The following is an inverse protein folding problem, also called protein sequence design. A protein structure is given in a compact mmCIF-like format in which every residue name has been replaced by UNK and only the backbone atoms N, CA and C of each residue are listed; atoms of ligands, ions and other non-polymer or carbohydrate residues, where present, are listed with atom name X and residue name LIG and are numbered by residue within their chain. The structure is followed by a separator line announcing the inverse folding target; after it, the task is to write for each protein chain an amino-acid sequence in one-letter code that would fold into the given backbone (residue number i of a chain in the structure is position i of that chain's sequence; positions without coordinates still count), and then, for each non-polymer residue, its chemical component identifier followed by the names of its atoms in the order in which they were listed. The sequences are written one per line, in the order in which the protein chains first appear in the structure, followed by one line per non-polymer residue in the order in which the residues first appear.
data_IF_507405660101
#
_entry.id   IF_507405660101
#
_cell.length_a   1.000
_cell.length_b   1.000
_cell.length_c   1.000
_cell.angle_alpha   90.00
_cell.angle_beta   90.00
_cell.angle_gamma   90.00
#
_symmetry.space_group_name_H-M   'P 1'
#
loop_
_entity.id
_entity.type
_entity.pdbx_description
1 polymer ?
#
# COMPACT_ATOMS: atom_id res chain seq x y z
N UNK A 1 -11.01 2.75 8.86
CA UNK A 1 -10.49 1.33 9.54
C UNK A 1 -9.46 0.92 9.46
N UNK A 2 -9.92 -0.08 10.64
CA UNK A 2 -8.91 -0.75 11.76
C UNK A 2 -8.12 -2.06 10.66
N UNK A 3 -6.87 -2.24 11.51
CA UNK A 3 -6.46 -3.38 11.00
C UNK A 3 -7.20 -4.82 11.47
N UNK A 4 -6.80 -5.12 12.63
CA UNK A 4 -6.98 -6.93 13.06
C UNK A 4 -8.23 -6.94 14.14
N UNK A 5 -7.89 -5.72 14.75
CA UNK A 5 -8.48 -5.39 15.86
C UNK A 5 -9.08 -4.20 16.13
N UNK A 6 -10.44 -3.66 16.77
CA UNK A 6 -10.93 -2.00 17.38
C UNK A 6 -11.18 -2.36 18.94
N UNK A 7 -10.18 -1.83 19.54
CA UNK A 7 -10.70 -1.74 20.80
C UNK A 7 -12.00 -0.78 21.07
N UNK A 8 -12.17 -0.36 19.84
CA UNK A 8 -13.63 0.87 20.51
C UNK A 8 -14.72 -0.01 19.60
N UNK A 9 -14.26 -1.25 19.19
CA UNK A 9 -15.29 -2.19 18.31
C UNK A 9 -15.99 -1.68 16.99
N UNK A 10 -14.56 -0.79 16.36
CA UNK A 10 -15.08 -0.40 14.31
C UNK A 10 -15.07 -1.28 13.61
N UNK A 11 -15.34 -1.39 12.18
CA UNK A 11 -14.97 -2.37 11.60
C UNK A 11 -13.46 -2.00 10.82
N UNK A 12 -12.96 -3.59 10.85
CA UNK A 12 -11.65 -3.52 10.70
C UNK A 12 -11.75 -3.49 8.78
N UNK A 13 -10.69 -3.46 8.08
CA UNK A 13 -10.52 -4.00 6.49
C UNK A 13 -10.82 -5.51 6.54
N UNK A 14 -10.88 -6.19 7.42
CA UNK A 14 -10.98 -7.60 6.74
C UNK A 14 -13.14 -7.81 7.37
N UNK A 15 -13.63 -7.04 7.64
CA UNK A 15 -15.02 -7.24 7.96
C UNK A 15 -15.90 -7.00 6.83
N UNK A 16 -14.80 -6.03 5.93
CA UNK A 16 -15.27 -5.61 4.43
C UNK A 16 -15.16 -6.27 3.52
N UNK A 17 -13.92 -7.29 3.63
CA UNK A 17 -13.77 -8.02 2.55
C UNK A 17 -15.26 -8.89 1.87
N UNK A 18 -14.93 -9.04 0.84
CA UNK A 18 -16.11 -10.63 0.18
C UNK A 18 -15.92 -11.77 0.96
N UNK A 19 -17.07 -12.29 1.00
CA UNK A 19 -16.91 -13.13 2.12
C UNK A 19 -16.76 -15.18 1.73
N UNK A 20 -17.00 -14.96 0.48
CA UNK A 20 -15.94 -15.84 -0.67
C UNK A 20 -14.72 -15.63 -0.34
N UNK A 21 -13.72 -14.61 -0.14
CA UNK A 21 -12.29 -14.48 -0.17
C UNK A 21 -11.24 -15.36 0.55
N UNK A 22 -10.20 -16.14 0.32
CA UNK A 22 -9.70 -16.90 1.02
C UNK A 22 -9.33 -15.87 2.50
N UNK A 23 -8.78 -17.23 3.51
CA UNK A 23 -8.12 -15.80 4.16
C UNK A 23 -6.86 -15.37 4.01
N UNK A 24 -6.85 -14.33 3.93
CA UNK A 24 -5.58 -12.99 3.68
C UNK A 24 -5.05 -12.67 4.82
N UNK A 25 -3.35 -12.04 4.71
CA UNK A 25 -3.16 -11.24 5.41
C UNK A 25 -2.75 -9.89 4.60
N UNK A 26 -2.82 -8.78 5.49
CA UNK A 26 -2.31 -7.28 4.69
C UNK A 26 -0.72 -7.55 4.35
N UNK A 27 0.05 -6.97 3.33
CA UNK A 27 1.20 -6.13 2.83
C UNK A 27 1.52 -4.74 3.99
N UNK A 28 2.19 -5.01 4.81
CA UNK A 28 2.12 -3.50 5.59
C UNK A 28 0.98 -2.85 6.03
N UNK A 29 0.55 -1.81 6.50
CA UNK A 29 -0.91 -1.03 6.87
C UNK A 29 -0.82 0.00 6.73
N UNK A 30 -1.93 0.68 6.42
CA UNK A 30 -2.81 2.15 6.62
C UNK A 30 -2.14 2.68 8.14
N UNK A 31 -1.91 3.89 7.99
CA UNK A 31 -2.47 4.48 9.69
C UNK A 31 -3.90 4.71 9.58
N UNK A 32 -4.38 5.27 10.94
CA UNK A 32 -6.02 4.97 11.16
C UNK A 32 -6.93 6.35 9.86
N UNK A 33 -6.03 7.41 9.63
CA UNK A 33 -6.84 8.54 9.02
C UNK A 33 -5.94 8.63 7.95
N UNK A 34 -5.11 7.25 7.13
CA UNK A 34 -4.96 6.93 5.80
C UNK A 34 -5.92 6.65 4.88
N UNK A 35 -5.88 6.78 3.74
CA UNK A 35 -6.75 6.18 2.43
C UNK A 35 -5.39 5.32 1.62
N UNK A 36 -6.23 5.10 0.71
CA UNK A 36 -5.85 4.36 -0.44
C UNK A 36 -5.65 2.64 -0.46
N UNK A 37 -4.42 2.53 -1.60
CA UNK A 37 -4.16 1.41 -1.55
C UNK A 37 -3.56 0.64 -0.30
N UNK A 38 -3.99 -0.81 -0.53
CA UNK A 38 -3.60 -1.87 0.77
C UNK A 38 -3.62 -3.01 0.11
N UNK A 39 -2.48 -3.45 -0.11
CA UNK A 39 -2.06 -5.25 -0.43
C UNK A 39 -2.24 -6.35 0.80
N UNK A 40 -3.14 -7.17 -0.29
CA UNK A 40 -3.44 -8.21 0.70
C UNK A 40 -3.06 -9.49 -0.12
N UNK A 41 -2.42 -10.58 0.62
CA UNK A 41 -1.87 -11.74 -0.01
C UNK A 41 -2.89 -13.17 1.45
N UNK A 42 -2.90 -14.10 1.02
CA UNK A 42 -2.98 -15.77 1.11
C UNK A 42 -1.82 -16.18 1.27
N UNK A 43 0.10 -15.61 0.91
CA UNK A 43 1.36 -16.04 1.18
C UNK A 43 1.89 -15.34 2.31
N UNK A 44 1.62 -15.95 3.30
CA UNK A 44 2.68 -15.27 4.68
C UNK A 44 3.95 -14.96 4.36
N UNK A 45 5.06 -16.10 3.39
CA UNK A 45 6.06 -15.54 2.98
C UNK A 45 6.23 -14.33 2.34
N UNK A 46 5.52 -14.05 1.11
CA UNK A 46 4.86 -13.16 0.39
C UNK A 46 4.97 -11.69 0.67
N UNK A 47 3.91 -11.69 1.46
CA UNK A 47 3.82 -10.75 2.67
C UNK A 47 5.14 -9.71 3.27
N UNK A 48 6.06 -10.69 4.11
CA UNK A 48 7.03 -10.74 4.59
C UNK A 48 8.02 -10.15 3.46
N UNK A 49 8.31 -10.48 2.37
CA UNK A 49 8.91 -10.24 1.28
C UNK A 49 8.46 -8.60 0.75
N UNK A 50 7.49 -8.50 0.87
CA UNK A 50 7.07 -7.27 -0.01
C UNK A 50 7.46 -6.30 0.97
N UNK A 51 7.29 -6.69 2.68
CA UNK A 51 7.17 -5.79 3.67
C UNK A 51 8.62 -5.07 4.09
N UNK A 52 9.80 -6.09 3.46
CA UNK A 52 11.44 -6.07 3.94
C UNK A 52 11.59 -4.47 3.64
N UNK A 53 12.28 -3.43 4.32
CA UNK A 53 13.16 -2.32 3.87
C UNK A 53 13.84 -2.69 2.75
N UNK A 54 14.49 -4.29 2.69
CA UNK A 54 15.65 -4.47 1.68
C UNK A 54 14.86 -4.71 0.25
N UNK A 55 13.64 -5.25 -0.19
CA UNK A 55 13.15 -5.01 -1.25
C UNK A 55 12.90 -3.39 -1.43
N UNK A 56 12.84 -2.59 -1.16
CA UNK A 56 13.22 -0.83 -1.10
C UNK A 56 11.94 -0.77 -2.56
N UNK A 57 11.10 -1.27 -1.99
CA UNK A 57 9.67 -0.55 -2.78
C UNK A 57 9.03 0.75 -2.82
N UNK A 58 9.26 1.84 -3.11
CA UNK A 58 8.99 3.00 -3.60
C UNK A 58 7.12 3.36 -2.97
N UNK A 59 6.74 3.38 -2.06
CA UNK A 59 5.62 3.92 -1.71
C UNK A 59 5.37 5.59 -1.69
N UNK A 60 3.86 6.04 -2.88
CA UNK A 60 3.57 7.15 -2.94
C UNK A 60 2.38 6.96 -2.49
N UNK A 61 2.21 8.29 -2.27
CA UNK A 61 1.15 8.98 -1.60
C UNK A 61 0.93 10.73 -2.02
N UNK A 62 -0.69 10.65 -2.33
CA UNK A 62 -1.23 11.74 -2.39
C UNK A 62 -1.51 12.44 -1.38
N UNK A 63 -0.81 13.62 -0.95
CA UNK A 63 -1.13 14.49 0.84
C UNK A 63 -2.16 16.13 0.48
N UNK A 64 -3.02 16.33 1.34
CA UNK A 64 -3.17 17.42 1.14
C UNK A 64 -3.27 17.97 2.72
N UNK A 65 -2.36 18.61 2.65
CA UNK A 65 -1.79 19.80 3.60
C UNK A 65 -2.37 20.93 4.21
N UNK A 66 -2.84 21.45 5.32
CA UNK A 66 -2.25 22.99 5.46
C UNK A 66 -1.29 23.69 6.04
N UNK A 67 -1.42 24.86 5.27
CA UNK A 67 0.39 25.52 5.37
C UNK A 67 0.73 25.82 3.99
N UNK A 68 2.15 26.44 4.46
CA UNK A 68 2.95 26.87 3.22
C UNK A 68 4.55 26.22 3.48
N UNK A 69 4.65 25.71 2.34
CA UNK A 69 6.42 25.04 1.95
C UNK A 69 6.54 25.64 0.81
N UNK A 70 7.74 25.91 0.24
CA UNK A 70 8.31 26.42 -0.91
C UNK A 70 9.34 24.92 -1.35
N UNK A 71 9.02 24.57 -2.76
CA UNK A 71 9.56 23.46 -3.12
C UNK A 71 11.25 23.17 -2.92
N UNK A 72 12.05 24.28 -2.75
CA UNK A 72 12.99 24.25 -2.48
C UNK A 72 13.43 23.68 -0.92
N UNK A 73 12.36 24.08 -0.16
CA UNK A 73 12.36 23.20 1.91
C UNK A 73 12.34 21.53 1.78
N UNK A 74 11.31 21.05 0.54
CA UNK A 74 11.18 20.09 0.07
C UNK A 74 12.32 19.36 -0.77
N UNK A 75 13.09 19.70 -1.63
CA UNK A 75 14.05 19.51 -2.21
C UNK A 75 15.61 19.07 -1.27
N UNK A 76 15.47 19.63 -0.19
CA UNK A 76 16.24 18.85 1.31
C UNK A 76 15.50 17.46 1.42
N UNK A 77 14.96 16.87 1.47
CA UNK A 77 14.14 16.00 2.43
C UNK A 77 14.61 14.14 1.77
N UNK A 78 15.18 14.29 0.60
CA UNK A 78 16.01 12.95 -0.32
C UNK A 78 17.44 12.93 0.57
N UNK A 79 17.93 14.13 1.20
CA UNK A 79 19.54 13.96 2.12
C UNK A 79 18.66 12.84 3.80
N UNK A 80 17.50 12.83 3.85
CA UNK A 80 16.49 12.67 4.88
C UNK A 80 16.77 13.44 6.23
N UNK A 81 15.90 13.15 7.31
CA UNK A 81 15.87 14.21 8.26
C UNK A 81 15.65 13.63 9.44
N UNK A 82 15.99 14.32 11.05
CA UNK A 82 16.05 13.79 11.89
C UNK A 82 15.38 14.66 12.80
N UNK A 83 14.12 13.98 12.79
CA UNK A 83 13.00 15.10 14.35
C UNK A 83 13.10 14.11 15.26
N UNK A 84 13.26 14.97 16.33
CA UNK A 84 13.00 14.32 17.89
C UNK A 84 13.99 13.05 18.23
N UNK A 85 15.21 13.47 17.65
CA UNK A 85 16.56 12.35 17.90
C UNK A 85 15.64 10.90 16.72
N UNK A 86 14.78 10.68 16.25
CA UNK A 86 14.75 9.59 14.93
C UNK A 86 14.77 10.46 13.60
N UNK A 87 16.14 8.95 12.88
CA UNK A 87 16.63 9.34 11.69
C UNK A 87 15.46 8.74 10.80
N UNK A 88 14.88 9.82 9.88
CA UNK A 88 13.78 9.30 8.90
C UNK A 88 14.83 9.13 7.39
N UNK A 89 14.65 7.97 6.51
CA UNK A 89 15.42 8.36 5.22
C UNK A 89 15.02 9.41 4.36
N UNK A 90 15.55 9.41 3.14
CA UNK A 90 15.39 10.75 1.74
C UNK A 90 13.74 10.02 1.55
N UNK A 91 13.27 11.17 1.48
CA UNK A 91 11.97 11.10 0.69
C UNK A 91 11.89 12.45 -0.69
N UNK A 92 11.16 11.70 -1.86
CA UNK A 92 10.84 12.79 -2.25
C UNK A 92 9.64 13.61 -2.49
N UNK A 93 9.81 14.29 -2.25
CA UNK A 93 8.41 15.40 -2.20
C UNK A 93 8.07 16.55 -3.50
N UNK A 94 7.19 16.93 -3.81
CA UNK A 94 6.90 17.61 -4.54
C UNK A 94 5.26 18.32 -4.44
N UNK A 95 4.84 19.60 -4.92
CA UNK A 95 3.85 20.62 -4.69
C UNK A 95 3.03 20.29 -6.14
N UNK A 96 1.96 19.80 -5.90
CA UNK A 96 1.03 19.45 -7.09
C UNK A 96 0.00 20.69 -7.67
N UNK A 97 -0.19 21.47 -6.66
CA UNK A 97 -0.91 22.14 -6.62
C UNK A 97 -1.16 23.20 -4.99
N UNK A 98 -1.48 24.59 -4.44
CA UNK A 98 -1.61 25.39 -3.88
C UNK A 98 -3.42 26.07 -3.66
N UNK A 99 -4.11 25.62 -3.07
CA UNK A 99 -5.14 26.53 -3.37
C UNK A 99 -5.90 26.80 -1.67
N UNK A 100 -6.31 27.86 -1.44
CA UNK A 100 -6.65 28.44 -0.18
C UNK A 100 -6.18 28.16 1.39
N UNK A 101 -5.22 27.98 0.92
CA UNK A 101 -4.10 27.62 2.35
C UNK A 101 -3.65 26.38 2.58
N UNK A 102 -4.61 25.63 1.36
CA UNK A 102 -3.89 24.00 1.60
C UNK A 102 -3.20 23.94 0.32
N UNK A 103 -2.31 22.55 0.06
CA UNK A 103 -1.28 22.09 -0.69
C UNK A 103 -1.93 20.93 -1.03
N UNK A 104 -1.62 20.48 -2.28
CA UNK A 104 -1.73 19.05 -2.85
C UNK A 104 -0.11 19.20 -3.01
N UNK A 105 0.53 17.55 -2.53
CA UNK A 105 1.62 17.21 -2.74
C UNK A 105 1.48 15.29 -2.76
N UNK A 106 2.52 15.44 -3.85
CA UNK A 106 3.33 13.98 -4.35
C UNK A 106 4.54 13.95 -3.28
N UNK A 107 4.65 12.96 -2.58
CA UNK A 107 5.33 11.91 -1.71
C UNK A 107 5.49 11.21 -2.10
N UNK A 108 7.18 10.32 -1.70
CA UNK A 108 7.23 9.37 -2.30
C UNK A 108 8.39 8.41 -1.30
N UNK A 109 8.15 7.76 -0.66
CA UNK A 109 9.40 6.95 0.67
C UNK A 109 9.63 5.48 -0.01
N UNK A 110 10.69 5.17 0.80
CA UNK A 110 11.01 3.68 0.62
C UNK A 110 10.83 2.67 1.94
N UNK A 111 10.93 3.84 2.47
CA UNK A 111 10.73 3.24 4.64
C UNK A 111 9.20 3.43 5.03
N UNK A 112 8.79 2.85 5.84
CA UNK A 112 7.55 2.61 6.67
C UNK A 112 7.70 2.70 7.56
N UNK A 113 8.12 3.76 8.43
CA UNK A 113 8.25 4.19 9.66
C UNK A 113 6.92 4.69 10.28
N UNK A 114 6.37 4.35 11.65
CA UNK A 114 5.04 4.69 12.29
C UNK A 114 4.94 6.56 11.48
N UNK A 115 3.79 6.67 11.07
CA UNK A 115 3.02 8.15 11.14
C UNK A 115 4.02 9.05 10.06
N UNK A 116 5.48 8.50 9.33
CA UNK A 116 6.29 8.91 8.52
C UNK A 116 6.02 10.29 7.99
N UNK A 117 5.31 9.92 6.98
CA UNK A 117 4.86 11.20 6.15
C UNK A 117 4.56 12.36 7.00
N UNK A 118 3.31 12.38 8.14
CA UNK A 118 2.79 13.23 8.85
C UNK A 118 3.58 13.86 10.01
N UNK A 119 5.13 13.10 10.45
CA UNK A 119 6.00 13.77 10.98
C UNK A 119 6.53 14.53 10.21
N UNK A 120 7.14 13.67 9.16
CA UNK A 120 8.18 14.62 8.19
C UNK A 120 7.27 15.80 7.61
N UNK A 121 6.58 15.99 7.38
CA UNK A 121 5.30 17.23 6.77
C UNK A 121 5.36 18.13 8.00
N UNK A 122 4.51 17.95 9.05
CA UNK A 122 4.31 18.57 10.35
C UNK A 122 5.82 19.17 11.41
N UNK A 123 7.33 18.43 10.72
CA UNK A 123 8.34 19.43 11.03
C UNK A 123 8.72 20.75 10.08
N UNK A 124 7.99 20.45 9.01
CA UNK A 124 8.03 21.60 7.99
C UNK A 124 6.64 22.26 7.95
N UNK A 125 6.40 22.24 9.56
CA UNK A 125 5.22 23.04 9.87
C UNK A 125 3.57 22.84 8.76
N UNK A 126 3.61 21.59 7.90
CA UNK A 126 2.02 21.15 7.49
C UNK A 126 1.77 20.54 7.99
N UNK A 127 0.24 20.65 8.49
CA UNK A 127 -0.85 20.14 9.13
C UNK A 127 -1.36 18.88 7.92
N UNK A 128 -1.56 17.80 8.06
CA UNK A 128 -2.08 16.58 6.91
C UNK A 128 -3.12 16.52 7.02
N UNK A 129 -4.35 16.94 6.60
CA UNK A 129 -5.69 17.10 6.36
C UNK A 129 -6.44 15.65 6.10
N UNK A 130 -5.45 15.14 5.08
CA UNK A 130 -5.52 13.97 4.09
C UNK A 130 -4.66 13.40 3.55
N UNK A 131 -4.62 11.60 3.67
CA UNK A 131 -3.51 11.39 3.49
C UNK A 131 -3.60 9.79 2.34
N UNK A 132 -3.40 9.95 1.28
CA UNK A 132 -3.88 8.87 -0.07
C UNK A 132 -2.76 8.19 -0.55
N UNK A 133 -2.59 6.73 -0.16
CA UNK A 133 -1.54 5.91 -1.03
C UNK A 133 -1.98 5.47 -1.93
N UNK A 134 -1.35 5.88 -2.91
CA UNK A 134 -1.89 6.21 -4.07
C UNK A 134 -1.25 4.95 -5.32
N UNK A 135 0.70 4.44 -4.51
CA UNK A 135 0.91 3.17 -4.92
C UNK A 135 1.97 2.44 -3.70
N UNK A 136 1.50 1.11 -4.26
CA UNK A 136 2.62 0.59 -2.97
C UNK A 136 4.10 -0.66 -4.60
N UNK A 137 5.26 -0.03 -4.61
CA UNK A 137 6.51 -0.73 -5.66
C UNK A 137 5.21 -0.29 -7.03
N UNK A 138 5.16 -1.24 -7.50
CA UNK A 138 4.34 -0.98 -8.87
C UNK A 138 3.44 -1.48 -8.93
N UNK A 139 2.64 -1.62 -8.05
CA UNK A 139 1.00 -1.56 -7.88
C UNK A 139 0.62 0.06 -7.52
N UNK A 140 -0.73 0.17 -8.64
CA UNK A 140 -0.97 1.63 -8.38
C UNK A 140 -2.79 1.24 -8.05
N UNK A 141 -2.87 2.38 -7.09
CA UNK A 141 -4.60 2.20 -6.83
C UNK A 141 -5.16 2.50 -7.81
N UNK A 142 -4.86 3.22 -9.13
CA UNK A 142 -5.83 3.75 -10.07
C UNK A 142 -7.09 4.38 -9.98
N UNK A 143 -8.15 3.31 -10.66
CA UNK A 143 -9.68 4.05 -10.41
C UNK A 143 -10.41 3.05 -9.64
N UNK A 144 -9.62 2.29 -8.70
CA UNK A 144 -10.31 1.16 -7.48
C UNK A 144 -11.04 1.86 -6.67
N UNK A 145 -12.37 1.51 -6.20
CA UNK A 145 -13.28 2.47 -5.67
C UNK A 145 -13.09 2.01 -4.61
N UNK A 146 -13.17 3.01 -3.41
CA UNK A 146 -13.19 2.79 -1.81
C UNK A 146 -14.07 1.44 -1.40
N UNK A 147 -13.50 0.76 -0.69
CA UNK A 147 -14.19 -0.90 0.02
C UNK A 147 -14.39 -1.70 -1.05
N UNK A 148 -13.58 -1.77 -2.67
CA UNK A 148 -13.45 -2.79 -3.51
C UNK A 148 -12.13 -3.18 -3.61
N UNK A 149 -12.28 -4.87 -3.80
CA UNK A 149 -10.83 -5.43 -4.09
C UNK A 149 -11.03 -6.28 -5.40
N UNK A 150 -9.72 -6.24 -6.05
CA UNK A 150 -9.14 -6.47 -7.33
C UNK A 150 -7.97 -7.58 -7.09
N UNK A 151 -8.03 -8.77 -7.80
CA UNK A 151 -7.35 -9.84 -7.86
C UNK A 151 -5.65 -9.00 -8.85
N UNK A 152 -4.40 -9.35 -8.26
CA UNK A 152 -3.71 -9.29 -9.14
C UNK A 152 -3.28 -10.39 -10.13
N UNK A 153 -3.30 -10.05 -11.11
CA UNK A 153 -2.95 -11.12 -12.38
C UNK A 153 -1.50 -12.06 -11.83
N UNK A 154 -1.36 -13.31 -11.82
CA UNK A 154 -0.43 -13.40 -11.38
C UNK A 154 1.06 -13.45 -12.37
N UNK A 155 0.94 -13.53 -13.39
CA UNK A 155 2.06 -12.82 -14.46
C UNK A 155 2.52 -11.60 -13.95
N UNK A 156 1.67 -10.51 -13.81
CA UNK A 156 1.93 -9.37 -13.08
C UNK A 156 2.83 -9.06 -11.82
N UNK A 157 2.22 -10.21 -11.24
CA UNK A 157 3.38 -10.06 -9.85
C UNK A 157 4.61 -11.06 -10.02
N UNK A 158 4.38 -11.99 -10.69
CA UNK A 158 5.74 -12.57 -11.27
C UNK A 158 6.84 -11.38 -11.99
N UNK A 159 5.93 -10.87 -13.00
CA UNK A 159 6.87 -9.72 -13.69
C UNK A 159 7.90 -8.92 -12.38
N UNK A 160 6.89 -8.40 -11.59
CA UNK A 160 7.23 -7.52 -10.73
C UNK A 160 8.65 -8.09 -9.45
N UNK A 161 8.12 -9.29 -9.08
CA UNK A 161 9.10 -9.84 -8.54
C UNK A 161 10.54 -10.29 -8.94
N UNK A 162 10.04 -10.46 -10.29
CA UNK A 162 11.50 -11.27 -11.14
C UNK A 162 12.35 -12.45 -10.64
N UNK A 163 13.72 -12.45 -10.65
CA UNK A 163 14.03 -13.90 -9.85
C UNK A 163 13.35 -14.67 -8.59
N UNK A 164 13.33 -13.59 -7.74
CA UNK A 164 12.13 -13.76 -6.48
C UNK A 164 10.85 -14.49 -7.09
N UNK A 165 9.97 -14.48 -7.62
CA UNK A 165 8.69 -14.99 -8.27
C UNK A 165 8.96 -16.72 -8.40
N UNK A 166 10.12 -17.64 -8.43
CA UNK A 166 10.27 -18.45 -8.30
C UNK A 166 10.33 -19.49 -6.95
N UNK A 167 10.53 -18.68 -5.72
CA UNK A 167 10.44 -18.37 -4.41
C UNK A 167 9.09 -19.14 -4.03
N UNK A 168 8.33 -18.16 -4.94
CA UNK A 168 6.56 -18.17 -4.29
C UNK A 168 5.85 -18.67 -5.57
N UNK A 169 6.66 -19.45 -6.57
CA UNK A 169 6.01 -21.06 -6.93
C UNK A 169 5.00 -20.04 -8.26
N UNK A 170 4.94 -18.42 -8.48
CA UNK A 170 4.60 -17.78 -9.47
C UNK A 170 5.02 -17.80 -11.11
N UNK A 171 6.15 -18.94 -11.17
CA UNK A 171 7.02 -19.08 -12.41
C UNK A 171 6.66 -20.95 -12.69
N UNK A 172 6.42 -20.86 -13.82
CA UNK A 172 6.00 -22.16 -14.37
C UNK A 172 4.26 -22.59 -14.86
N UNK A 173 3.81 -23.26 -15.23
CA UNK A 173 2.35 -23.37 -15.97
C UNK A 173 1.66 -23.34 -15.06
N UNK A 174 0.56 -22.44 -15.23
CA UNK A 174 -0.79 -22.16 -14.80
C UNK A 174 -1.68 -23.34 -13.86
N UNK A 175 -1.05 -24.89 -14.41
CA UNK A 175 -2.21 -25.67 -14.06
C UNK A 175 -1.51 -26.08 -12.60
N UNK A 176 -0.76 -25.45 -11.74
CA UNK A 176 -0.25 -25.96 -10.54
C UNK A 176 -0.90 -25.09 -10.01
N UNK A 177 -1.57 -23.95 -10.25
CA UNK A 177 -2.04 -22.97 -9.09
C UNK A 177 -3.35 -23.40 -9.70
N UNK A 178 -3.66 -23.08 -10.40
CA UNK A 178 -5.83 -24.25 -10.10
C UNK A 178 -5.76 -25.22 -9.62
N UNK A 179 -4.69 -26.06 -9.53
CA UNK A 179 -4.99 -27.26 -8.75
C UNK A 179 -4.83 -26.78 -7.40
N UNK A 180 -4.22 -25.77 -7.17
CA UNK A 180 -3.87 -25.27 -5.49
C UNK A 180 -5.17 -24.16 -5.46
N UNK A 181 -5.51 -23.58 -5.69
CA UNK A 181 -7.19 -22.79 -5.93
C UNK A 181 -8.53 -23.58 -5.69
N UNK A 182 -8.27 -24.86 -6.37
CA UNK A 182 -9.20 -25.97 -6.25
C UNK A 182 -9.01 -26.79 -4.80
N UNK A 183 -8.19 -26.61 -4.36
CA UNK A 183 -7.88 -27.22 -2.97
C UNK A 183 -8.42 -26.16 -1.93
N UNK A 184 -8.23 -24.58 -1.85
CA UNK A 184 -8.09 -23.67 -1.13
C UNK A 184 -10.22 -23.31 -1.61
N UNK A 185 -10.67 -23.67 -3.17
CA UNK A 185 -12.24 -23.06 -2.90
C UNK A 185 -12.64 -24.63 -3.40
N UNK A 186 -12.94 -25.77 -2.72
CA UNK A 186 -14.24 -26.72 -3.48
C UNK A 186 -15.37 -26.16 -4.20
N UNK A 187 -15.95 -25.39 -3.99
CA UNK A 187 -17.09 -24.80 -4.31
C UNK A 187 -16.97 -23.99 -6.02
N UNK A 188 -15.96 -23.94 -6.36
CA UNK A 188 -16.02 -22.78 -7.61
C UNK A 188 -15.89 -23.40 -8.68
N UNK A 189 -17.14 -24.70 -8.64
CA UNK A 189 -17.18 -25.70 -9.94
C UNK A 189 -18.48 -25.09 -9.80
N UNK A 190 -19.38 -24.21 -10.35
CA UNK A 190 -20.43 -24.30 -11.21
C UNK A 190 -20.83 -23.15 -11.83
N UNK A 191 -20.75 -22.86 -13.07
CA UNK A 191 -21.35 -21.57 -13.91
C UNK A 191 -20.55 -21.42 -14.93
N UNK A 192 -21.01 -21.80 -16.43
CA UNK A 192 -20.82 -21.70 -17.53
C UNK A 192 -20.38 -22.38 -19.00
N UNK A 193 -21.39 -22.94 -18.90
CA UNK A 193 -21.64 -23.47 -19.98
C UNK A 193 -23.21 -24.63 -20.24
N UNK A 194 -24.16 -23.39 -21.00
CA UNK A 194 -25.19 -24.22 -21.46
C UNK A 194 -25.84 -22.87 -22.01
N UNK A 195 -25.91 -22.96 -23.05
CA UNK A 195 -26.18 -22.13 -24.07
C UNK A 195 -25.69 -21.26 -24.95
#
# INVERSE_FOLDING_TARGET
MLFRSDPEGRPTVFDALPADMPRVVSIGRLDFNTEGLLLLTNDGALARHLELPATGWLRRYRVRAHGRVSQSDLDALPEGVTIEGVRYGGIEAAIDSVQAGNMWLTIGLREGKNREVRRILGSLALEVNRLIRVSYGPFQLMDLAPGTVEAVKRRVLADQLGPAAEQFGLTGPIDGYKARQAKLNPGARKGGDEE
#
